data_IF_720482045610
#
_entry.id   IF_720482045610
#
_cell.length_a   1.000
_cell.length_b   1.000
_cell.length_c   1.000
_cell.angle_alpha   90.00
_cell.angle_beta   90.00
_cell.angle_gamma   90.00
#
_symmetry.space_group_name_H-M   'P 1'
#
loop_
_entity.id
_entity.type
_entity.pdbx_description
1 polymer ?
#
# COMPACT_ATOMS: atom_id res chain seq x y z
N UNK A 1 -9.13 14.36 -22.48
CA UNK A 1 -7.93 14.29 -22.65
C UNK A 1 -7.93 12.58 -22.65
N UNK A 2 -7.94 11.94 -23.08
CA UNK A 2 -7.40 10.30 -23.29
C UNK A 2 -6.52 9.88 -22.32
N UNK A 3 -6.70 9.33 -20.87
CA UNK A 3 -5.47 8.80 -20.39
C UNK A 3 -5.62 7.37 -20.17
N UNK A 4 -5.94 6.64 -21.43
CA UNK A 4 -6.32 5.25 -21.61
C UNK A 4 -7.15 4.77 -21.29
N UNK A 5 -7.15 2.73 -20.81
CA UNK A 5 -8.31 2.62 -20.51
C UNK A 5 -8.79 2.83 -19.29
N UNK A 6 -8.40 3.81 -18.44
CA UNK A 6 -8.79 3.49 -17.30
C UNK A 6 -9.27 5.61 -16.94
N UNK A 7 -9.40 5.99 -18.12
CA UNK A 7 -10.52 7.30 -18.15
C UNK A 7 -11.88 7.23 -17.27
N UNK A 8 -12.06 6.08 -16.80
CA UNK A 8 -13.32 5.99 -15.61
C UNK A 8 -12.55 5.51 -14.49
N UNK A 9 -11.41 5.40 -13.70
CA UNK A 9 -11.36 5.38 -12.33
C UNK A 9 -10.78 6.68 -11.91
N UNK A 10 -11.51 7.10 -10.41
CA UNK A 10 -11.15 7.66 -9.58
C UNK A 10 -10.95 7.54 -8.44
N UNK A 11 -9.34 7.46 -7.81
CA UNK A 11 -8.32 7.13 -6.53
C UNK A 11 -9.11 7.82 -5.80
N UNK A 12 -9.63 9.46 -6.32
CA UNK A 12 -9.84 10.30 -5.18
C UNK A 12 -11.08 10.85 -4.98
N UNK A 13 -11.67 9.80 -5.38
CA UNK A 13 -13.59 9.83 -5.53
C UNK A 13 -13.94 9.85 -3.96
N UNK A 14 -15.06 10.03 -3.59
CA UNK A 14 -15.87 10.18 -2.67
C UNK A 14 -15.87 9.08 -1.91
N UNK A 15 -15.87 8.93 -0.59
CA UNK A 15 -15.67 7.05 -0.46
C UNK A 15 -17.24 6.52 0.04
N UNK A 16 -17.67 5.60 -0.56
CA UNK A 16 -18.53 4.86 -0.65
C UNK A 16 -19.03 4.12 0.85
N UNK A 17 -19.73 4.18 1.12
CA UNK A 17 -19.87 3.38 2.60
C UNK A 17 -19.51 1.53 2.84
N UNK A 18 -19.25 1.10 1.36
CA UNK A 18 -18.48 0.16 1.85
C UNK A 18 -16.81 0.09 1.53
N UNK A 19 -16.49 1.04 1.18
CA UNK A 19 -14.99 1.27 1.31
C UNK A 19 -14.92 2.34 2.42
N UNK A 20 -15.50 3.07 3.19
CA UNK A 20 -15.20 3.28 4.57
C UNK A 20 -15.54 2.23 5.64
N UNK A 21 -16.19 0.89 5.42
CA UNK A 21 -16.07 -0.29 6.20
C UNK A 21 -14.85 -0.89 5.07
N UNK A 22 -14.19 -1.48 4.51
CA UNK A 22 -12.65 -1.47 4.14
C UNK A 22 -12.14 -1.20 4.95
N UNK A 23 -11.92 0.52 5.22
CA UNK A 23 -11.00 1.37 5.39
C UNK A 23 -10.71 0.82 6.74
N UNK A 24 -12.06 0.66 7.62
CA UNK A 24 -11.72 0.81 8.99
C UNK A 24 -11.02 -0.98 9.51
N UNK A 25 -12.00 -1.57 8.57
CA UNK A 25 -11.34 -2.93 8.90
C UNK A 25 -9.64 -3.64 8.63
N UNK A 26 -9.04 -2.85 7.45
CA UNK A 26 -7.98 -3.01 7.05
C UNK A 26 -6.86 -2.32 7.72
N UNK A 27 -7.40 -0.67 8.17
CA UNK A 27 -6.47 -0.09 8.85
C UNK A 27 -6.88 -0.98 10.86
N UNK A 28 -7.63 -1.54 10.95
CA UNK A 28 -7.72 -2.03 12.51
C UNK A 28 -6.24 -3.61 12.18
N UNK A 29 -6.24 -4.38 11.33
CA UNK A 29 -5.57 -5.04 10.76
C UNK A 29 -4.52 -4.75 10.97
N UNK A 30 -4.27 -3.28 10.11
CA UNK A 30 -2.80 -2.92 10.22
C UNK A 30 -2.28 -2.35 11.18
N UNK A 31 -2.78 -1.91 12.64
CA UNK A 31 -2.62 -1.62 13.71
C UNK A 31 -2.31 -2.47 14.68
N UNK A 32 -3.39 -3.68 14.35
CA UNK A 32 -2.60 -4.65 15.47
C UNK A 32 -1.29 -5.31 15.25
N UNK A 33 -1.04 -5.79 13.36
CA UNK A 33 0.03 -6.40 12.95
C UNK A 33 1.64 -5.11 13.33
N UNK A 34 1.22 -4.00 13.52
CA UNK A 34 2.27 -3.22 13.78
C UNK A 34 2.42 -3.10 15.07
N UNK A 35 1.40 -3.19 16.22
CA UNK A 35 1.74 -3.06 17.31
C UNK A 35 2.26 -4.87 18.28
N UNK A 36 2.27 -5.81 17.13
CA UNK A 36 2.68 -7.10 16.95
C UNK A 36 4.13 -7.69 16.77
N UNK A 37 4.31 -6.54 15.35
CA UNK A 37 5.98 -6.55 15.07
C UNK A 37 6.70 -5.94 16.25
N UNK A 38 6.14 -4.76 17.27
CA UNK A 38 6.96 -3.62 17.95
C UNK A 38 7.45 -4.10 19.18
N UNK A 39 5.95 -5.23 19.54
CA UNK A 39 6.08 -5.80 20.93
C UNK A 39 7.53 -7.41 20.71
N UNK A 40 6.90 -8.05 19.13
CA UNK A 40 8.10 -8.83 19.25
C UNK A 40 9.66 -8.30 18.96
N UNK A 41 9.81 -6.80 18.60
CA UNK A 41 11.12 -6.64 18.46
C UNK A 41 11.26 -7.18 17.34
N UNK A 42 10.70 -7.04 16.55
CA UNK A 42 10.91 -7.33 15.11
C UNK A 42 12.35 -6.32 14.46
N UNK A 43 13.19 -6.60 13.85
CA UNK A 43 14.20 -6.01 13.05
C UNK A 43 14.08 -5.22 12.02
N UNK A 44 12.84 -6.11 11.21
CA UNK A 44 12.49 -5.67 9.98
C UNK A 44 11.78 -3.84 9.25
N UNK A 45 12.83 -3.05 9.78
CA UNK A 45 12.20 -2.01 10.04
C UNK A 45 11.81 -1.53 8.45
N UNK A 46 12.24 -1.97 7.56
CA UNK A 46 11.22 -1.17 6.26
C UNK A 46 9.97 -1.97 6.65
N UNK A 47 9.68 -2.89 6.83
CA UNK A 47 8.22 -3.68 6.63
C UNK A 47 7.54 -2.98 7.77
N UNK A 48 8.23 -2.46 9.02
CA UNK A 48 6.97 -1.48 9.98
C UNK A 48 7.01 -0.32 9.62
N UNK A 49 8.38 0.32 8.97
CA UNK A 49 8.12 1.88 7.95
C UNK A 49 7.27 1.48 7.14
N UNK A 50 6.64 0.40 6.38
CA UNK A 50 5.84 -0.12 5.49
C UNK A 50 4.45 -0.06 5.97
N UNK A 51 4.12 -0.63 7.25
CA UNK A 51 2.67 -0.36 8.33
C UNK A 51 2.40 0.88 8.53
N UNK A 52 3.29 1.82 9.00
CA UNK A 52 3.12 2.86 9.17
C UNK A 52 2.78 3.65 7.94
N UNK A 53 3.70 3.81 6.98
CA UNK A 53 3.17 4.50 5.73
C UNK A 53 1.49 4.51 5.69
N UNK A 54 1.72 2.86 5.14
CA UNK A 54 -0.09 2.59 5.16
C UNK A 54 -1.18 3.27 6.00
N UNK A 55 -0.96 2.91 7.29
CA UNK A 55 -1.87 3.37 7.80
C UNK A 55 -2.17 5.07 8.16
N UNK A 56 -1.22 5.83 8.14
CA UNK A 56 -1.12 6.84 7.80
C UNK A 56 -2.39 7.31 6.46
N UNK A 57 -1.94 6.70 5.60
CA UNK A 57 -2.54 7.22 4.15
C UNK A 57 -4.13 6.53 4.42
N UNK A 58 -4.50 4.99 4.69
CA UNK A 58 -5.80 5.22 4.99
C UNK A 58 -6.27 5.91 6.26
N UNK A 59 -5.74 6.32 7.38
CA UNK A 59 -6.42 7.19 8.04
C UNK A 59 -6.25 8.60 7.02
N UNK A 60 -5.77 8.83 6.16
CA UNK A 60 -5.85 10.06 6.18
C UNK A 60 -7.15 10.06 4.81
N UNK A 61 -7.23 8.95 4.35
CA UNK A 61 -8.78 8.62 3.05
C UNK A 61 -10.15 8.33 3.68
N UNK A 62 -9.72 7.83 5.42
CA UNK A 62 -10.93 8.16 5.93
C UNK A 62 -11.17 9.27 6.22
N UNK A 63 -10.09 9.99 7.50
CA UNK A 63 -10.30 11.39 7.41
C UNK A 63 -10.99 12.48 6.24
N UNK A 64 -10.56 12.66 5.44
CA UNK A 64 -10.71 13.09 4.16
C UNK A 64 -12.05 12.78 3.51
N UNK A 65 -12.74 11.29 3.92
CA UNK A 65 -13.56 11.12 3.30
C UNK A 65 -13.95 10.95 1.92
N UNK A 66 -12.14 10.55 1.46
CA UNK A 66 -12.43 10.69 0.19
C UNK A 66 -10.96 9.50 0.01
N UNK A 67 -10.30 8.58 -1.59
CA UNK A 67 -9.87 7.91 -1.65
C UNK A 67 -10.05 6.61 -1.40
N UNK A 68 -11.16 5.70 -0.79
CA UNK A 68 -11.09 4.59 -0.93
C UNK A 68 -11.36 3.42 -1.47
N UNK A 69 -11.15 3.97 -2.79
CA UNK A 69 -10.63 3.01 -3.96
C UNK A 69 -9.24 2.77 -3.89
N UNK A 70 -8.33 3.52 -3.63
CA UNK A 70 -6.93 3.77 -3.77
C UNK A 70 -6.44 2.59 -2.14
N UNK A 71 -7.63 2.71 -1.57
CA UNK A 71 -7.46 2.10 -0.26
C UNK A 71 -7.26 0.28 -0.77
N UNK A 72 -8.57 0.36 -1.15
CA UNK A 72 -9.11 -1.15 -1.87
C UNK A 72 -7.82 -1.58 -2.72
N UNK A 73 -7.48 -0.76 -3.83
CA UNK A 73 -6.13 -1.34 -4.42
C UNK A 73 -4.87 -1.76 -4.08
N UNK A 74 -4.88 -0.57 -2.85
CA UNK A 74 -3.65 -1.02 -1.64
C UNK A 74 -3.94 -2.73 -0.84
N UNK A 75 -4.83 -2.79 -0.64
CA UNK A 75 -5.37 -3.97 0.36
C UNK A 75 -4.76 -5.33 -0.52
N UNK A 76 -5.96 -5.06 -1.97
CA UNK A 76 -5.76 -6.06 -2.97
C UNK A 76 -4.20 -6.79 -3.12
N UNK A 77 -3.16 -5.26 -3.52
CA UNK A 77 -1.79 -5.71 -3.75
C UNK A 77 -1.54 -6.14 -2.76
N UNK A 78 -1.86 -5.86 -1.31
CA UNK A 78 -1.13 -6.34 -0.35
C UNK A 78 -1.24 -8.15 -0.12
N UNK A 79 -2.95 -8.51 -0.24
CA UNK A 79 -2.67 -9.60 0.42
C UNK A 79 -2.61 -10.63 -1.35
N UNK A 80 -2.11 -10.20 -2.07
CA UNK A 80 -1.03 -10.53 -3.23
C UNK A 80 0.44 -11.09 -2.61
N UNK A 81 0.98 -10.25 -1.85
CA UNK A 81 2.14 -10.41 -1.49
C UNK A 81 2.36 -10.59 -0.11
N UNK A 82 1.53 -10.85 0.42
CA UNK A 82 1.07 -11.46 1.59
C UNK A 82 2.05 -13.28 2.06
N UNK A 83 1.36 -13.90 1.23
CA UNK A 83 1.73 -15.35 0.98
C UNK A 83 3.41 -15.23 0.82
N UNK A 84 3.76 -14.85 -0.37
CA UNK A 84 5.01 -14.88 -0.45
C UNK A 84 5.96 -14.07 0.73
N UNK A 85 5.57 -13.20 1.08
CA UNK A 85 6.32 -12.51 1.84
C UNK A 85 6.49 -13.42 3.44
N UNK A 86 5.24 -14.21 3.88
CA UNK A 86 5.34 -14.79 5.19
C UNK A 86 6.15 -16.12 5.44
N UNK A 87 5.87 -16.45 3.47
CA UNK A 87 6.92 -17.94 3.95
C UNK A 87 8.29 -17.48 3.70
N UNK A 88 8.71 -16.22 3.02
CA UNK A 88 10.34 -15.55 3.25
C UNK A 88 10.55 -15.46 4.61
N UNK A 89 9.68 -14.60 5.57
CA UNK A 89 10.05 -14.21 6.98
C UNK A 89 10.36 -15.98 7.50
N UNK A 90 9.57 -17.02 7.33
CA UNK A 90 8.95 -18.44 8.02
C UNK A 90 10.85 -19.21 7.15
N UNK A 91 11.19 -19.34 5.96
CA UNK A 91 12.42 -19.89 5.23
C UNK A 91 13.42 -19.16 6.56
N UNK A 92 13.13 -17.55 6.08
CA UNK A 92 14.24 -17.36 7.33
C UNK A 92 14.96 -17.35 8.23
N UNK A 93 13.32 -17.65 9.31
CA UNK A 93 13.53 -18.57 10.79
C UNK A 93 14.18 -19.52 10.64
N UNK A 94 13.71 -20.87 9.32
CA UNK A 94 14.54 -22.11 9.68
C UNK A 94 15.20 -22.10 9.03
N UNK A 95 16.40 -21.02 8.34
CA UNK A 95 17.51 -21.27 8.21
C UNK A 95 18.67 -22.12 8.46
N UNK A 96 19.07 -21.92 9.77
CA UNK A 96 20.02 -22.29 10.71
C UNK A 96 19.95 -23.98 10.49
N UNK A 97 18.24 -24.40 10.19
CA UNK A 97 18.15 -25.89 10.77
C UNK A 97 18.24 -27.16 9.71
N UNK A 98 18.28 -26.54 8.28
CA UNK A 98 18.36 -27.59 7.26
C UNK A 98 18.68 -27.19 5.95
N UNK A 99 19.83 -27.90 5.11
CA UNK A 99 20.38 -27.39 3.79
C UNK A 99 19.48 -27.49 2.80
N UNK A 100 18.14 -28.37 2.93
CA UNK A 100 16.89 -27.98 1.82
C UNK A 100 16.40 -26.12 1.81
N UNK A 101 16.87 -25.54 3.53
CA UNK A 101 16.32 -24.21 3.44
C UNK A 101 17.19 -23.17 2.40
N UNK A 102 18.29 -23.67 1.88
CA UNK A 102 19.17 -22.94 1.09
C UNK A 102 18.30 -22.68 -0.48
N UNK A 103 18.04 -24.12 -0.74
CA UNK A 103 17.40 -23.89 -2.72
C UNK A 103 16.23 -23.23 -2.35
N UNK A 104 15.15 -23.43 -1.40
CA UNK A 104 13.94 -22.93 -1.20
C UNK A 104 14.01 -21.06 -1.00
N UNK A 105 14.66 -20.88 -0.07
CA UNK A 105 15.22 -19.74 0.12
C UNK A 105 15.64 -18.76 -0.96
N UNK A 106 16.13 -19.41 -2.10
CA UNK A 106 16.31 -18.41 -3.33
C UNK A 106 15.79 -18.44 -3.76
N UNK A 107 14.45 -19.60 -4.43
CA UNK A 107 13.49 -19.48 -4.74
C UNK A 107 12.49 -18.55 -4.21
N UNK A 108 12.42 -18.62 -2.86
CA UNK A 108 11.64 -17.58 -2.30
C UNK A 108 12.15 -15.89 -2.55
N UNK A 109 13.31 -15.95 -2.35
CA UNK A 109 14.14 -14.46 -2.01
C UNK A 109 13.63 -14.10 -4.17
N UNK A 110 13.92 -14.90 -5.43
CA UNK A 110 13.40 -14.62 -6.54
C UNK A 110 12.12 -13.79 -6.78
N UNK A 111 10.65 -14.85 -5.74
CA UNK A 111 9.49 -14.82 -5.94
C UNK A 111 9.16 -13.53 -4.74
N UNK A 112 9.48 -13.17 -4.03
CA UNK A 112 9.46 -12.14 -3.67
C UNK A 112 10.14 -10.93 -4.55
N UNK A 113 11.06 -10.65 -4.79
CA UNK A 113 11.75 -9.78 -6.27
C UNK A 113 10.67 -9.32 -7.05
N UNK A 114 10.32 -10.71 -7.49
CA UNK A 114 9.52 -10.73 -8.86
C UNK A 114 8.50 -10.20 -8.48
N UNK A 115 8.14 -10.35 -7.85
CA UNK A 115 6.50 -9.56 -7.02
C UNK A 115 6.47 -8.49 -6.53
N UNK A 116 7.56 -7.91 -5.73
CA UNK A 116 7.86 -6.71 -5.26
C UNK A 116 8.20 -5.88 -6.64
N UNK A 117 8.80 -6.47 -7.06
CA UNK A 117 8.67 -5.56 -8.79
C UNK A 117 7.45 -5.50 -9.45
N UNK A 118 6.93 -6.59 -9.66
CA UNK A 118 5.31 -6.28 -10.06
C UNK A 118 4.58 -5.28 -9.42
N UNK A 119 4.26 -5.55 -8.05
CA UNK A 119 3.43 -4.48 -7.35
C UNK A 119 4.11 -2.99 -7.43
N UNK A 120 5.23 -2.74 -7.56
CA UNK A 120 5.93 -1.53 -8.04
C UNK A 120 5.88 -1.30 -8.68
N UNK A 121 5.66 -1.84 -10.15
CA UNK A 121 5.48 -1.50 -11.26
C UNK A 121 4.60 -1.43 -11.75
N UNK A 122 2.86 -1.52 -11.13
CA UNK A 122 1.68 -1.78 -11.75
C UNK A 122 1.87 -0.77 -10.74
N UNK A 123 1.29 -0.93 -9.35
CA UNK A 123 0.86 0.02 -8.14
C UNK A 123 1.93 1.34 -8.57
N UNK A 124 3.00 1.74 -8.25
CA UNK A 124 3.21 3.42 -8.65
C UNK A 124 3.23 4.05 -9.51
N UNK A 125 3.15 3.73 -10.79
CA UNK A 125 2.77 4.13 -11.72
C UNK A 125 1.45 4.25 -11.95
N UNK A 126 0.53 3.88 -11.55
CA UNK A 126 -1.18 4.11 -11.68
C UNK A 126 -1.49 4.88 -10.19
N UNK A 127 -0.70 4.83 -9.17
CA UNK A 127 -0.49 5.13 -7.81
C UNK A 127 -0.20 7.62 -8.29
N UNK A 128 0.94 7.29 -9.16
CA UNK A 128 1.35 8.52 -9.23
C UNK A 128 0.67 9.31 -10.26
N UNK A 129 0.12 8.22 -11.69
CA UNK A 129 -0.16 8.88 -12.67
C UNK A 129 -1.77 9.34 -12.37
N UNK A 130 -2.71 8.44 -11.58
CA UNK A 130 -3.81 8.87 -11.25
C UNK A 130 -3.98 9.72 -10.30
N UNK A 131 -2.94 9.95 -9.30
CA UNK A 131 -3.31 10.87 -8.53
C UNK A 131 -2.52 12.13 -8.72
N UNK A 132 -1.35 11.93 -9.02
CA UNK A 132 -0.73 13.46 -8.96
C UNK A 132 -1.10 13.86 -10.22
N UNK A 133 -1.46 13.31 -11.68
CA UNK A 133 -2.53 13.90 -12.60
C UNK A 133 -3.86 14.14 -12.40
N UNK A 134 -4.74 13.90 -11.58
CA UNK A 134 -5.72 13.94 -11.13
C UNK A 134 -5.99 14.95 -9.87
N UNK A 135 -4.75 15.19 -9.05
CA UNK A 135 -4.69 16.36 -8.01
C UNK A 135 -4.06 17.01 -7.89
N UNK A 136 -2.99 16.90 -8.76
CA UNK A 136 -1.93 18.41 -8.98
C UNK A 136 -2.42 18.74 -9.92
N UNK A 137 -2.30 18.30 -11.02
CA UNK A 137 -1.88 19.06 -12.82
C UNK A 137 -3.30 19.38 -12.89
N UNK A 138 -4.21 18.42 -13.04
CA UNK A 138 -5.91 18.65 -13.34
C UNK A 138 -6.39 19.56 -11.85
N UNK A 139 -6.39 20.34 -12.19
CA UNK A 139 -7.52 21.16 -10.83
C UNK A 139 -7.93 20.24 -10.38
N UNK A 140 -8.63 20.22 -8.87
CA UNK A 140 -9.67 19.85 -8.54
C UNK A 140 -10.25 21.01 -8.86
N UNK A 141 -11.79 20.96 -8.69
CA UNK A 141 -12.69 21.25 -8.24
C UNK A 141 -12.44 22.75 -7.07
N UNK A 142 -12.39 24.18 -7.20
CA UNK A 142 -11.87 24.54 -6.00
C UNK A 142 -12.19 23.60 -4.37
N UNK A 143 -13.48 23.19 -4.48
CA UNK A 143 -14.08 22.32 -3.42
C UNK A 143 -12.79 21.37 -2.88
N UNK A 144 -12.58 20.40 -4.13
CA UNK A 144 -11.93 19.04 -4.26
C UNK A 144 -10.31 19.59 -3.69
N UNK A 145 -9.58 20.70 -4.14
CA UNK A 145 -8.66 21.32 -3.47
C UNK A 145 -8.04 21.65 -2.21
N UNK A 146 -9.74 22.22 -1.56
CA UNK A 146 -9.84 22.62 -0.58
C UNK A 146 -10.32 21.66 0.20
N UNK A 147 -10.56 20.36 -0.16
CA UNK A 147 -11.20 19.31 0.91
C UNK A 147 -9.43 18.31 1.54
N UNK A 148 -8.37 18.54 0.61
CA UNK A 148 -7.44 17.88 0.88
C UNK A 148 -6.29 18.34 1.24
N UNK A 149 -5.36 18.55 2.10
CA UNK A 149 -4.23 19.34 2.45
C UNK A 149 -3.29 18.96 1.04
N UNK A 150 -2.80 20.35 0.74
CA UNK A 150 -0.96 20.14 -0.24
C UNK A 150 -0.12 18.81 0.23
N UNK A 151 -0.08 18.36 1.61
CA UNK A 151 0.82 17.82 1.97
C UNK A 151 0.36 16.53 2.01
N UNK A 152 -0.76 16.97 2.39
CA UNK A 152 -2.05 15.36 2.49
C UNK A 152 -1.59 14.25 0.90
N UNK A 153 -1.54 14.81 -0.51
CA UNK A 153 -1.80 15.03 -1.28
C UNK A 153 -0.20 14.44 -1.91
N UNK A 154 0.46 15.35 -1.62
CA UNK A 154 2.04 14.88 -1.69
C UNK A 154 2.35 13.44 -0.65
N UNK A 155 1.88 12.92 0.62
CA UNK A 155 1.65 11.82 1.50
C UNK A 155 1.05 10.83 0.84
N UNK A 156 0.05 11.03 -0.35
CA UNK A 156 -0.65 10.14 -1.15
C UNK A 156 0.13 9.48 -2.25
N UNK A 157 1.04 10.50 -3.08
CA UNK A 157 2.20 10.19 -3.92
C UNK A 157 2.84 9.67 -3.06
N UNK A 158 3.55 9.75 -2.12
CA UNK A 158 4.68 9.37 -1.57
C UNK A 158 4.88 8.19 -0.48
N UNK A 159 3.98 7.88 0.33
CA UNK A 159 3.92 6.77 0.46
C UNK A 159 3.62 5.73 0.05
N UNK A 160 2.67 5.57 -1.19
CA UNK A 160 3.50 4.19 -2.15
C UNK A 160 4.62 4.27 -2.75
N UNK A 161 4.86 5.17 -2.91
CA UNK A 161 6.60 4.74 -3.11
C UNK A 161 7.79 4.92 -2.43
N UNK A 162 7.39 5.10 -1.16
CA UNK A 162 8.60 5.10 -0.08
C UNK A 162 8.50 4.39 0.54
N UNK A 163 7.66 3.51 0.45
CA UNK A 163 6.99 2.51 1.58
C UNK A 163 6.71 1.08 0.93
N UNK A 164 7.20 0.74 -0.47
CA UNK A 164 6.94 -0.61 -0.99
C UNK A 164 7.85 -1.10 -1.32
#
# INVERSE_FOLDING_TARGET
TWLGPWDGIDFTGINSPQEVTTIIFCQSFMIYDTLSMLLQGSKEYLYQLHHVGVLIHMTMCLVAGRGGLSICLCALLGEMTNPVQNTWIIACALYDDNRASHRTRRLLALATLVELSIVRFLYIPFSLISVFTRSMLLSPSAEAAAAIPAAVRGLWCFIPVAVL
#
